data_IF_886631637194
#
_entry.id   IF_886631637194
#
_cell.length_a   1.000
_cell.length_b   1.000
_cell.length_c   1.000
_cell.angle_alpha   90.00
_cell.angle_beta   90.00
_cell.angle_gamma   90.00
#
_symmetry.space_group_name_H-M   'P 1'
#
loop_
_entity.id
_entity.type
_entity.pdbx_description
1 polymer ?
#
# COMPACT_ATOMS: atom_id res chain seq x y z
N UNK A 1 -2.81 35.04 -83.33
CA UNK A 1 -1.95 34.19 -82.59
C UNK A 1 -1.99 34.29 -81.45
N UNK A 2 -2.70 32.89 -80.88
CA UNK A 2 -3.41 32.77 -79.42
C UNK A 2 -2.42 32.26 -78.57
N UNK A 3 -2.35 32.75 -78.05
CA UNK A 3 -1.91 32.47 -76.30
C UNK A 3 -2.98 32.60 -75.46
N UNK A 4 -3.25 30.98 -75.25
CA UNK A 4 -4.10 30.57 -74.09
C UNK A 4 -3.33 30.28 -73.13
N UNK A 5 -3.51 31.47 -71.52
CA UNK A 5 -3.33 31.21 -70.43
C UNK A 5 -4.12 30.42 -69.51
N UNK A 6 -3.39 28.96 -69.53
CA UNK A 6 -3.64 28.36 -68.90
C UNK A 6 -3.59 28.54 -67.14
N UNK A 7 -4.89 29.44 -66.58
CA UNK A 7 -5.04 29.78 -64.96
C UNK A 7 -5.01 28.16 -64.68
N UNK A 8 -3.94 27.59 -63.55
CA UNK A 8 -4.18 26.69 -63.28
C UNK A 8 -4.24 27.24 -61.49
N UNK A 9 -5.58 26.93 -61.14
CA UNK A 9 -6.49 27.42 -60.34
C UNK A 9 -6.53 26.21 -59.09
N UNK A 10 -5.05 26.07 -58.17
CA UNK A 10 -4.39 25.34 -57.44
C UNK A 10 -5.69 25.35 -55.93
N UNK A 11 -6.76 24.41 -55.75
CA UNK A 11 -7.44 24.18 -54.85
C UNK A 11 -6.80 23.86 -53.50
N UNK A 12 -6.51 25.02 -52.48
CA UNK A 12 -5.81 24.70 -51.03
C UNK A 12 -6.60 23.79 -50.45
N UNK A 13 -6.65 22.20 -50.42
CA UNK A 13 -8.07 21.72 -49.76
C UNK A 13 -6.72 21.85 -48.18
N UNK A 14 -7.93 23.09 -47.19
CA UNK A 14 -7.47 22.70 -45.61
C UNK A 14 -8.40 22.07 -45.04
N UNK A 15 -7.44 20.51 -45.02
CA UNK A 15 -7.87 19.73 -43.85
C UNK A 15 -7.92 20.26 -42.55
N UNK A 16 -8.98 20.61 -41.98
CA UNK A 16 -9.34 21.17 -41.12
C UNK A 16 -8.64 19.73 -40.08
N UNK A 17 -7.99 19.41 -39.37
CA UNK A 17 -7.77 18.14 -38.33
C UNK A 17 -8.00 18.90 -37.04
N UNK A 18 -10.25 18.55 -37.38
CA UNK A 18 -10.19 18.46 -35.68
C UNK A 18 -9.74 17.92 -34.98
N UNK A 19 -8.51 17.79 -34.50
CA UNK A 19 -8.20 17.24 -33.45
C UNK A 19 -9.26 17.25 -31.74
N UNK A 20 -10.12 16.26 -32.14
CA UNK A 20 -10.97 15.92 -30.40
C UNK A 20 -9.63 16.14 -29.65
N UNK A 21 -8.52 16.73 -29.37
CA UNK A 21 -7.87 16.41 -28.33
C UNK A 21 -9.05 15.88 -26.94
N UNK A 22 -9.07 14.53 -26.69
CA UNK A 22 -9.47 14.17 -25.47
C UNK A 22 -8.81 15.33 -24.48
N UNK A 23 -9.69 15.94 -23.82
CA UNK A 23 -8.87 16.54 -22.51
C UNK A 23 -8.64 15.98 -21.51
N UNK A 24 -7.14 15.69 -21.29
CA UNK A 24 -6.24 14.63 -20.20
C UNK A 24 -7.22 14.94 -18.90
N UNK A 25 -7.84 13.89 -18.62
CA UNK A 25 -8.53 14.04 -17.03
C UNK A 25 -7.49 14.18 -16.32
N UNK A 26 -7.44 15.74 -15.51
CA UNK A 26 -6.49 16.24 -14.70
C UNK A 26 -6.37 14.80 -13.38
N UNK A 27 -5.35 14.57 -12.74
CA UNK A 27 -5.05 13.38 -12.36
C UNK A 27 -6.32 14.22 -10.47
N UNK A 28 -6.86 13.51 -10.42
CA UNK A 28 -7.52 13.79 -9.37
C UNK A 28 -7.10 13.72 -7.90
N UNK A 29 -6.53 14.76 -6.97
CA UNK A 29 -6.10 14.93 -6.21
C UNK A 29 -6.59 13.75 -5.29
N UNK A 30 -5.35 13.13 -4.21
CA UNK A 30 -5.58 12.36 -3.53
C UNK A 30 -6.48 12.63 -2.50
N UNK A 31 -7.32 11.71 -2.21
CA UNK A 31 -8.25 11.97 -1.26
C UNK A 31 -7.92 11.74 0.33
N UNK A 32 -8.68 13.54 1.03
CA UNK A 32 -7.96 13.40 2.17
C UNK A 32 -7.77 12.42 3.14
N UNK A 33 -6.54 11.43 3.75
CA UNK A 33 -6.67 10.71 4.64
C UNK A 33 -7.88 10.47 5.51
N UNK A 34 -8.54 9.51 5.89
CA UNK A 34 -9.46 9.44 6.97
C UNK A 34 -8.97 9.11 8.01
N UNK A 35 -9.64 9.80 8.74
CA UNK A 35 -8.98 10.32 10.57
C UNK A 35 -10.47 8.62 10.92
N UNK A 36 -9.43 8.35 12.40
CA UNK A 36 -10.27 7.83 13.17
C UNK A 36 -10.16 7.71 14.49
N UNK A 37 -10.61 7.25 15.45
CA UNK A 37 -10.57 7.25 17.17
C UNK A 37 -10.79 6.13 17.44
N UNK A 38 -10.33 5.15 18.57
CA UNK A 38 -10.69 4.45 19.05
C UNK A 38 -10.86 4.52 20.67
N UNK A 39 -11.93 2.81 20.86
CA UNK A 39 -11.94 3.44 22.42
C UNK A 39 -11.31 1.90 23.09
N UNK A 40 -10.59 1.73 24.12
CA UNK A 40 -9.94 0.46 24.82
C UNK A 40 -11.55 -0.04 25.25
N UNK A 41 -11.39 -1.08 24.98
CA UNK A 41 -12.46 -2.31 25.17
C UNK A 41 -12.22 -3.10 26.29
N UNK A 42 -11.17 -3.79 26.33
CA UNK A 42 -10.36 -4.51 27.12
C UNK A 42 -8.91 -4.36 27.22
N UNK A 43 -8.19 -4.68 28.29
CA UNK A 43 -6.62 -4.30 28.37
C UNK A 43 -6.23 -6.10 28.73
N UNK A 44 -5.19 -6.78 28.40
CA UNK A 44 -4.64 -8.28 28.29
C UNK A 44 -3.36 -7.97 29.38
N UNK A 45 -2.77 -9.08 29.76
CA UNK A 45 -1.66 -9.40 29.96
C UNK A 45 -0.48 -9.64 28.74
N UNK A 46 0.68 -9.05 29.18
CA UNK A 46 1.22 -8.72 28.28
C UNK A 46 3.08 -9.29 28.51
N UNK A 47 4.07 -10.06 28.44
CA UNK A 47 5.07 -10.07 28.99
C UNK A 47 5.95 -8.65 28.34
N UNK A 48 6.39 -8.28 29.22
CA UNK A 48 7.34 -7.14 29.43
C UNK A 48 8.72 -7.13 28.15
N UNK A 49 8.90 -8.64 28.06
CA UNK A 49 10.08 -8.74 27.63
C UNK A 49 9.40 -9.22 25.84
N UNK A 50 8.32 -9.45 25.34
CA UNK A 50 8.44 -9.50 24.32
C UNK A 50 8.16 -7.86 23.43
N UNK A 51 9.72 -7.80 22.36
CA UNK A 51 9.41 -6.59 21.88
C UNK A 51 8.61 -6.38 20.41
N UNK A 52 7.10 -6.34 20.48
CA UNK A 52 5.83 -7.06 19.61
C UNK A 52 6.67 -6.20 18.19
N UNK A 53 6.63 -6.72 17.15
CA UNK A 53 7.13 -6.31 16.13
C UNK A 53 5.55 -5.96 15.06
N UNK A 54 4.80 -7.48 15.22
CA UNK A 54 3.67 -7.94 14.62
C UNK A 54 2.33 -8.74 15.20
N UNK A 55 1.16 -8.21 15.10
CA UNK A 55 -0.01 -9.02 15.95
C UNK A 55 -0.74 -9.70 14.90
N UNK A 56 -1.45 -10.47 14.53
CA UNK A 56 -2.32 -11.22 13.93
C UNK A 56 -3.25 -11.86 14.40
N UNK A 57 -4.49 -12.13 14.37
CA UNK A 57 -5.25 -13.31 14.87
C UNK A 57 -5.59 -14.12 13.41
N UNK A 58 -5.18 -15.68 13.73
CA UNK A 58 -5.21 -16.92 12.06
C UNK A 58 -5.73 -17.88 13.25
N UNK A 59 -6.67 -18.69 12.68
CA UNK A 59 -6.93 -19.72 13.30
C UNK A 59 -7.37 -19.93 14.82
N UNK A 60 -8.08 -18.56 15.01
CA UNK A 60 -8.36 -18.57 16.63
C UNK A 60 -7.49 -18.14 17.93
N UNK A 61 -5.94 -17.98 17.34
CA UNK A 61 -5.18 -18.01 18.17
C UNK A 61 -4.82 -16.32 17.50
N UNK A 62 -4.09 -15.73 18.82
CA UNK A 62 -3.51 -14.61 18.27
C UNK A 62 -1.76 -14.98 18.47
N UNK A 63 -1.12 -14.71 17.08
CA UNK A 63 -0.16 -14.72 16.29
C UNK A 63 0.75 -13.49 16.77
N UNK A 64 1.97 -13.28 17.21
CA UNK A 64 3.10 -12.63 17.76
C UNK A 64 4.26 -12.60 17.07
N UNK A 65 4.71 -11.58 16.38
CA UNK A 65 6.11 -11.74 16.15
C UNK A 65 7.29 -10.83 17.05
N UNK A 66 8.00 -10.77 17.34
CA UNK A 66 9.29 -10.01 18.29
C UNK A 66 10.52 -9.68 17.21
N UNK A 67 11.07 -8.32 17.49
CA UNK A 67 11.70 -8.47 17.36
C UNK A 67 13.27 -8.36 18.59
N UNK A 68 14.24 -7.95 18.66
CA UNK A 68 15.71 -7.97 18.99
C UNK A 68 16.60 -8.96 18.54
N UNK A 69 17.68 -8.50 18.26
CA UNK A 69 18.42 -9.55 18.17
C UNK A 69 18.82 -11.02 19.11
N UNK A 70 18.59 -11.58 18.69
CA UNK A 70 19.11 -13.09 19.40
C UNK A 70 18.05 -13.33 20.01
N UNK A 71 16.34 -12.61 19.92
CA UNK A 71 15.36 -12.78 21.07
C UNK A 71 14.63 -12.99 20.29
N UNK A 72 14.61 -12.46 18.92
CA UNK A 72 13.28 -12.50 18.10
C UNK A 72 12.66 -13.65 17.80
N UNK A 73 11.29 -14.16 17.86
CA UNK A 73 10.29 -15.31 18.10
C UNK A 73 9.05 -15.12 17.12
N UNK A 74 8.47 -15.91 16.54
CA UNK A 74 7.29 -16.13 16.48
C UNK A 74 6.60 -16.93 17.43
N UNK A 75 4.91 -16.38 18.00
CA UNK A 75 4.79 -17.05 18.98
C UNK A 75 2.98 -17.12 18.86
N UNK A 76 2.35 -17.76 20.37
CA UNK A 76 1.35 -17.33 20.37
C UNK A 76 1.14 -16.78 21.27
N UNK A 77 -0.23 -15.63 21.66
CA UNK A 77 -0.15 -15.18 23.21
C UNK A 77 -1.47 -15.55 23.83
N UNK A 78 -1.64 -16.31 24.63
CA UNK A 78 -2.67 -16.12 25.47
C UNK A 78 -3.23 -14.91 25.59
N UNK A 79 -4.37 -14.31 25.57
CA UNK A 79 -4.82 -12.89 25.87
C UNK A 79 -5.20 -12.99 27.52
N UNK A 80 -5.90 -14.38 28.00
CA UNK A 80 -6.19 -13.69 29.34
C UNK A 80 -5.24 -14.12 30.26
N UNK A 81 -4.14 -15.27 30.23
CA UNK A 81 -2.83 -15.40 30.97
C UNK A 81 -1.74 -14.82 30.83
N UNK A 82 -1.37 -14.10 29.32
CA UNK A 82 -0.36 -13.59 29.41
C UNK A 82 0.85 -14.24 28.52
N UNK A 83 -0.05 -15.76 28.30
CA UNK A 83 1.38 -17.04 28.38
C UNK A 83 1.36 -16.55 26.89
N UNK A 84 3.31 -17.27 26.82
CA UNK A 84 3.36 -17.23 25.22
C UNK A 84 3.52 -18.33 24.59
N UNK A 85 3.73 -19.19 23.95
CA UNK A 85 4.14 -20.39 23.02
C UNK A 85 4.79 -19.87 22.00
N UNK A 86 6.39 -20.31 22.01
CA UNK A 86 7.33 -20.25 21.14
C UNK A 86 6.87 -21.10 19.73
N UNK A 87 6.41 -20.58 18.70
CA UNK A 87 6.62 -21.72 17.20
C UNK A 87 7.77 -21.13 16.77
N UNK A 88 8.68 -20.33 16.38
CA UNK A 88 9.52 -20.14 15.58
C UNK A 88 10.62 -19.13 16.46
N UNK A 89 12.00 -19.70 16.65
CA UNK A 89 13.19 -18.29 16.99
C UNK A 89 13.74 -18.45 15.48
N UNK A 90 14.21 -16.94 15.99
CA UNK A 90 15.08 -16.22 14.43
C UNK A 90 16.71 -16.41 14.68
N UNK A 91 17.11 -16.89 13.20
CA UNK A 91 18.93 -16.61 13.59
C UNK A 91 18.82 -15.51 14.44
N UNK A 92 20.43 -15.69 15.52
CA UNK A 92 20.47 -14.72 16.27
C UNK A 92 21.08 -13.18 15.53
N UNK A 93 21.70 -13.23 14.35
CA UNK A 93 21.73 -12.18 13.47
C UNK A 93 20.46 -11.47 13.13
N UNK A 94 19.54 -11.99 13.01
CA UNK A 94 18.54 -11.16 12.64
C UNK A 94 17.35 -10.70 13.91
N UNK A 95 16.78 -9.80 12.94
CA UNK A 95 15.75 -8.70 13.82
C UNK A 95 14.30 -9.22 13.04
N UNK A 96 13.68 -9.80 13.91
CA UNK A 96 12.47 -9.93 13.51
C UNK A 96 11.61 -8.44 13.30
N UNK A 97 10.95 -8.30 12.57
CA UNK A 97 9.69 -7.45 11.88
C UNK A 97 8.54 -7.68 11.88
N UNK A 98 7.71 -8.16 11.99
CA UNK A 98 6.04 -8.50 11.69
C UNK A 98 5.79 -8.98 10.89
#
# INVERSE_FOLDING_TARGET
MEKFASVLLSGLLLVACGGNQARAKRPEAPAAPKEYTYAVRSVHPHPTTSYTQGLQFADGMLWEGTGEHGESVVQTLDLETGRTEVFARLPQEDFGEG
#
